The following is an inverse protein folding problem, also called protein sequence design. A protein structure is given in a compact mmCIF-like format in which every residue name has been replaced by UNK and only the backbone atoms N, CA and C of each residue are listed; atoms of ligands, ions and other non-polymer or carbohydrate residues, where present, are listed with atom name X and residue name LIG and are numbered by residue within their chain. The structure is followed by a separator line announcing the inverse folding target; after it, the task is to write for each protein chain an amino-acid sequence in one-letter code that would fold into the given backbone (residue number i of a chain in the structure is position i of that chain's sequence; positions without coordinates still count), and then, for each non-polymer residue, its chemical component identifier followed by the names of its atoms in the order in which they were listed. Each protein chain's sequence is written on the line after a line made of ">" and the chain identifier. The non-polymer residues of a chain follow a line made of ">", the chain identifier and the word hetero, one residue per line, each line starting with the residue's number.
data_IF_605767421699
#
_entry.id   IF_605767421699
#
_cell.length_a   1.000
_cell.length_b   1.000
_cell.length_c   1.000
_cell.angle_alpha   90.00
_cell.angle_beta   90.00
_cell.angle_gamma   90.00
#
_symmetry.space_group_name_H-M   'P 1'
#
loop_
_entity.id
_entity.type
_entity.pdbx_description
1 polymer ?
#
# COMPACT_ATOMS: atom_id res chain seq x y z
N UNK A 1 -5.76 -1.43 -12.20
CA UNK A 1 -6.21 -2.74 -11.64
C UNK A 1 -5.62 -3.50 -10.88
N UNK A 2 -5.05 -3.39 -9.36
CA UNK A 2 -4.74 -3.94 -8.56
C UNK A 2 -5.69 -4.76 -8.25
N UNK A 3 -5.73 -6.45 -8.50
CA UNK A 3 -6.15 -7.70 -7.81
C UNK A 3 -5.41 -8.59 -7.44
N UNK A 4 -4.70 -8.43 -6.44
CA UNK A 4 -4.55 -9.63 -5.71
C UNK A 4 -3.79 -8.74 -4.02
N UNK A 5 -4.42 -9.56 -3.15
CA UNK A 5 -3.97 -9.41 -1.79
C UNK A 5 -4.59 -10.02 -0.63
N UNK A 6 -3.58 -11.49 -0.66
CA UNK A 6 -3.89 -12.36 0.98
C UNK A 6 -2.54 -12.51 0.73
N UNK A 7 -1.67 -12.59 2.19
CA UNK A 7 -0.57 -13.01 2.97
C UNK A 7 -0.99 -14.30 3.35
N UNK A 8 -0.04 -15.58 2.63
CA UNK A 8 -0.08 -17.11 3.45
C UNK A 8 0.96 -16.99 3.75
N UNK A 9 1.33 -17.46 5.01
CA UNK A 9 2.42 -17.81 6.04
C UNK A 9 2.49 -19.49 5.64
N UNK A 10 3.63 -19.23 4.30
CA UNK A 10 4.64 -20.21 4.35
C UNK A 10 5.71 -19.93 2.98
N UNK A 11 6.94 -19.87 3.57
CA UNK A 11 8.02 -19.08 2.87
C UNK A 11 8.18 -18.14 2.06
N UNK A 12 9.27 -17.58 2.19
CA UNK A 12 9.43 -16.27 0.73
C UNK A 12 8.99 -16.94 -0.50
N UNK A 13 7.99 -16.25 -0.98
CA UNK A 13 7.86 -16.68 -2.49
C UNK A 13 8.83 -16.02 -3.28
N UNK A 14 10.21 -16.65 -3.31
CA UNK A 14 10.90 -16.04 -4.37
C UNK A 14 10.30 -16.18 -5.77
N UNK A 15 10.20 -14.98 -6.84
CA UNK A 15 9.56 -15.31 -8.05
C UNK A 15 11.03 -15.96 -9.35
N UNK A 16 10.64 -16.93 -9.28
CA UNK A 16 11.71 -17.56 -10.80
C UNK A 16 12.32 -18.35 -10.53
N UNK A 17 12.73 -19.39 -11.19
CA UNK A 17 13.41 -20.57 -11.26
C UNK A 17 14.53 -20.69 -10.15
N UNK A 18 15.04 -21.30 -9.54
CA UNK A 18 16.34 -21.47 -8.91
C UNK A 18 17.77 -21.52 -9.61
N UNK A 19 17.49 -22.02 -10.73
CA UNK A 19 18.51 -21.58 -11.93
C UNK A 19 18.57 -20.39 -12.27
N UNK A 20 17.77 -19.53 -12.36
CA UNK A 20 17.70 -18.46 -13.02
C UNK A 20 19.34 -17.32 -12.41
N UNK A 21 19.77 -16.89 -13.68
CA UNK A 21 21.04 -16.35 -13.32
C UNK A 21 20.87 -14.98 -13.05
N UNK A 22 19.83 -13.93 -12.06
CA UNK A 22 19.34 -13.38 -11.68
C UNK A 22 18.94 -13.80 -10.22
N UNK A 23 18.95 -14.53 -9.85
CA UNK A 23 18.51 -15.45 -8.16
C UNK A 23 17.35 -15.49 -8.33
N UNK A 24 16.54 -16.07 -7.10
CA UNK A 24 15.28 -15.85 -6.63
C UNK A 24 14.70 -14.48 -6.31
N UNK A 25 13.70 -13.94 -7.45
CA UNK A 25 13.39 -12.61 -7.41
C UNK A 25 12.59 -12.20 -5.89
N UNK A 26 13.26 -11.73 -4.40
CA UNK A 26 12.68 -11.55 -3.17
C UNK A 26 11.99 -10.30 -3.48
N UNK A 27 10.36 -10.73 -3.72
CA UNK A 27 9.46 -9.65 -3.59
C UNK A 27 9.62 -8.47 -2.50
N UNK A 28 9.99 -8.74 -1.43
CA UNK A 28 10.05 -7.63 0.07
C UNK A 28 11.38 -6.72 -0.13
N UNK A 29 11.92 -7.28 -0.81
CA UNK A 29 13.66 -6.40 -1.05
C UNK A 29 13.20 -5.38 -2.51
N UNK A 30 12.32 -5.72 -2.99
CA UNK A 30 12.40 -5.08 -4.53
C UNK A 30 10.57 -4.19 -4.39
N UNK A 31 9.72 -4.50 -3.55
CA UNK A 31 8.05 -3.93 -3.88
C UNK A 31 7.98 -3.74 -2.32
N UNK A 32 8.03 -2.31 -2.74
CA UNK A 32 7.62 -1.43 -0.91
C UNK A 32 6.61 -0.87 -1.52
N UNK A 33 4.97 -0.15 -0.84
CA UNK A 33 4.19 0.05 -0.60
C UNK A 33 4.10 1.09 0.56
N UNK A 34 3.51 1.90 0.19
CA UNK A 34 3.38 3.45 1.60
C UNK A 34 2.15 3.83 2.11
N UNK A 35 2.05 4.11 2.84
CA UNK A 35 0.56 4.10 3.87
C UNK A 35 0.65 5.31 4.38
N UNK A 36 -0.68 6.17 4.34
CA UNK A 36 -1.08 7.37 5.49
C UNK A 36 -2.40 7.63 5.40
N UNK A 37 -2.88 8.33 6.73
CA UNK A 37 -4.15 8.13 7.37
C UNK A 37 -4.68 9.58 7.22
N UNK A 38 -5.39 10.23 6.51
CA UNK A 38 -6.03 11.09 6.56
C UNK A 38 -7.27 12.00 7.04
N UNK A 39 -7.17 12.73 7.63
CA UNK A 39 -9.01 12.93 8.07
C UNK A 39 -8.75 14.19 7.04
N UNK A 40 -9.96 14.64 6.32
CA UNK A 40 -10.37 15.25 5.59
C UNK A 40 -11.01 16.02 6.06
N UNK A 41 -10.58 17.42 5.49
CA UNK A 41 -11.22 18.77 6.60
C UNK A 41 -11.78 19.86 5.42
N UNK A 42 -12.26 20.60 5.91
CA UNK A 42 -12.92 21.71 4.59
C UNK A 42 -12.57 23.31 5.16
N UNK A 43 -11.03 23.32 5.07
CA UNK A 43 -9.68 23.96 5.01
C UNK A 43 -8.70 23.93 4.37
N UNK A 44 -8.22 25.18 3.63
CA UNK A 44 -7.41 25.19 2.67
C UNK A 44 -5.96 25.42 3.16
N UNK A 45 -6.35 25.78 4.56
CA UNK A 45 -4.38 25.60 5.28
C UNK A 45 -3.87 24.12 4.96
N UNK A 46 -4.90 23.39 4.57
CA UNK A 46 -4.24 21.80 4.62
C UNK A 46 -4.72 21.25 3.21
N UNK A 47 -4.22 22.04 2.12
CA UNK A 47 -4.12 22.08 0.59
C UNK A 47 -2.72 21.45 0.34
N UNK A 48 -2.90 20.36 -0.30
CA UNK A 48 -1.81 19.60 -0.52
C UNK A 48 -2.02 19.47 -2.17
N UNK A 49 -1.60 19.85 -3.45
CA UNK A 49 -1.31 19.92 -4.91
C UNK A 49 -1.84 18.55 -5.28
N UNK A 50 -0.79 17.29 -4.80
CA UNK A 50 -0.07 16.56 -5.68
C UNK A 50 -0.07 15.33 -4.83
N UNK A 51 -1.18 14.66 -4.27
CA UNK A 51 -1.75 13.21 -3.37
C UNK A 51 -1.40 12.37 -3.89
N UNK A 52 -1.53 12.20 -5.37
CA UNK A 52 -1.25 11.15 -6.56
C UNK A 52 0.23 10.70 -6.75
N UNK A 53 1.05 11.67 -5.99
CA UNK A 53 2.54 11.26 -6.15
C UNK A 53 2.70 10.05 -5.14
N UNK A 54 2.31 9.80 -4.33
CA UNK A 54 2.76 8.57 -3.08
C UNK A 54 2.39 9.60 -1.38
N UNK A 55 3.57 8.99 -0.86
CA UNK A 55 3.38 9.69 0.80
C UNK A 55 3.95 11.11 0.54
N UNK A 56 3.50 11.92 1.30
CA UNK A 56 3.93 13.12 1.26
C UNK A 56 4.89 12.84 2.64
N UNK A 57 6.17 13.31 2.10
CA UNK A 57 7.23 13.46 3.27
C UNK A 57 7.65 14.95 3.74
N UNK A 58 7.10 15.60 4.53
CA UNK A 58 7.20 17.10 5.02
C UNK A 58 6.20 17.23 6.48
N UNK A 59 7.73 17.97 6.96
CA UNK A 59 7.26 18.32 8.61
C UNK A 59 7.17 17.11 9.49
N UNK A 60 5.95 17.18 10.01
CA UNK A 60 5.52 15.43 10.86
C UNK A 60 5.60 14.25 9.69
N UNK A 61 4.81 14.97 8.32
CA UNK A 61 4.33 13.59 8.05
C UNK A 61 5.49 12.90 7.29
N UNK A 62 5.44 11.57 7.47
CA UNK A 62 6.22 10.47 6.99
C UNK A 62 7.41 10.69 7.74
N UNK A 63 6.90 10.99 8.87
CA UNK A 63 8.35 11.21 10.02
C UNK A 63 8.50 10.42 11.35
N UNK A 64 7.27 9.21 11.14
CA UNK A 64 7.06 8.11 12.40
C UNK A 64 6.37 7.15 11.27
N UNK A 65 7.25 5.90 10.80
CA UNK A 65 6.74 5.00 9.75
C UNK A 65 6.51 3.15 10.42
N UNK A 66 5.85 3.37 10.82
CA UNK A 66 5.83 1.66 11.05
C UNK A 66 6.50 0.84 9.66
N UNK A 67 7.31 -0.12 10.05
CA UNK A 67 7.63 -0.95 8.71
C UNK A 67 7.38 -2.59 9.15
N UNK A 68 6.76 -3.35 8.01
CA UNK A 68 6.47 -4.84 8.21
C UNK A 68 6.63 -5.35 6.82
N UNK A 69 6.46 -6.55 6.91
CA UNK A 69 6.19 -7.22 5.80
C UNK A 69 4.51 -7.72 5.78
N UNK A 70 4.10 -7.03 4.43
CA UNK A 70 2.93 -8.19 4.33
C UNK A 70 2.54 -8.50 2.92
N UNK A 71 0.83 -8.34 2.70
CA UNK A 71 0.46 -8.65 0.79
C UNK A 71 0.39 -7.28 0.20
N UNK A 72 -0.30 -6.76 -1.12
CA UNK A 72 -0.47 -6.76 -1.92
C UNK A 72 -2.13 -6.51 -1.09
N UNK A 73 -3.16 -5.26 -1.58
CA UNK A 73 -4.29 -4.89 -0.53
C UNK A 73 -5.56 -5.35 -1.99
N UNK A 74 -5.33 -6.07 -3.05
CA UNK A 74 -6.43 -6.22 -3.85
C UNK A 74 -7.30 -7.61 -3.51
N UNK A 75 -8.25 -7.74 -3.72
CA UNK A 75 -9.12 -8.19 -3.16
C UNK A 75 -9.41 -9.81 -3.57
N UNK A 76 -9.13 -10.55 -4.84
CA UNK A 76 -9.17 -11.30 -5.77
C UNK A 76 -8.13 -12.60 -4.82
N UNK A 77 -7.95 -12.53 -3.71
CA UNK A 77 -7.23 -13.58 -3.49
C UNK A 77 -7.60 -14.09 -1.98
N UNK A 78 -7.74 -14.70 -1.32
CA UNK A 78 -8.39 -15.59 -0.12
C UNK A 78 -6.73 -15.87 0.89
N UNK A 79 -7.45 -16.23 1.83
CA UNK A 79 -6.19 -17.37 2.91
C UNK A 79 -5.99 -18.60 2.39
N UNK A 80 -6.80 -18.97 0.79
CA UNK A 80 -6.68 -20.48 0.14
C UNK A 80 -6.09 -20.07 -0.76
N UNK A 81 -5.95 -19.10 -1.59
CA UNK A 81 -5.26 -18.66 -2.95
C UNK A 81 -4.57 -17.12 -2.72
N UNK A 82 -3.16 -17.57 -2.51
CA UNK A 82 -2.05 -16.36 -1.83
C UNK A 82 -1.57 -15.78 -3.41
N UNK A 83 -1.21 -14.22 -2.85
CA UNK A 83 -0.96 -13.30 -4.24
C UNK A 83 0.70 -13.11 -4.16
N UNK A 84 1.20 -13.98 -5.28
CA UNK A 84 2.51 -14.51 -6.40
C UNK A 84 3.83 -13.12 -5.93
N UNK A 85 2.65 -11.65 -5.17
CA UNK A 85 3.55 -10.61 -5.45
C UNK A 85 3.98 -10.48 -3.71
N UNK A 86 4.25 -11.28 -2.99
CA UNK A 86 4.05 -11.48 -1.49
C UNK A 86 5.37 -12.31 -1.24
N UNK A 87 5.86 -11.94 -0.21
CA UNK A 87 6.24 -10.79 0.59
C UNK A 87 6.52 -9.45 0.15
N UNK A 88 5.53 -8.37 0.40
CA UNK A 88 5.84 -7.06 -0.07
C UNK A 88 6.14 -6.13 1.40
N UNK A 89 7.42 -5.06 1.46
CA UNK A 89 7.74 -4.32 2.44
C UNK A 89 6.39 -3.04 2.56
N UNK A 90 5.64 -2.57 3.62
CA UNK A 90 4.81 -1.79 3.89
C UNK A 90 5.63 -0.70 4.94
N UNK A 91 5.20 0.55 4.67
CA UNK A 91 5.53 1.80 4.90
C UNK A 91 4.52 2.87 5.92
N UNK A 92 4.17 2.44 6.78
CA UNK A 92 2.96 3.10 7.27
C UNK A 92 3.18 4.52 8.17
N UNK A 93 2.81 5.12 8.17
CA UNK A 93 2.63 6.31 8.60
C UNK A 93 1.48 6.35 10.04
N UNK A 94 2.28 6.47 11.42
CA UNK A 94 1.82 5.78 12.44
C UNK A 94 0.89 7.40 12.99
N UNK A 95 1.30 8.36 12.35
CA UNK A 95 0.28 9.43 12.69
C UNK A 95 -0.77 9.73 11.55
N UNK A 96 -1.85 10.57 12.21
CA UNK A 96 -3.14 10.84 11.66
C UNK A 96 -3.32 12.68 11.14
N UNK A 97 -2.84 12.28 10.07
CA UNK A 97 -3.04 14.18 9.26
C UNK A 97 -3.92 14.71 8.55
N UNK A 98 -4.47 15.76 8.74
CA UNK A 98 -5.05 16.89 8.30
C UNK A 98 -5.16 17.25 6.62
N UNK A 99 -5.74 17.24 5.74
CA UNK A 99 -6.02 17.21 4.28
C UNK A 99 -7.46 17.87 4.24
N UNK A 100 -7.00 18.91 2.99
CA UNK A 100 -8.55 19.60 2.92
C UNK A 100 -8.85 18.99 1.63
N UNK A 101 -10.58 19.16 1.98
CA UNK A 101 -11.31 18.28 0.80
C UNK A 101 -11.25 18.60 -0.68
N UNK A 102 -10.79 20.18 -0.94
CA UNK A 102 -9.73 20.27 -2.42
C UNK A 102 -8.83 19.94 -2.71
N UNK A 103 -7.58 18.80 -1.74
CA UNK A 103 -6.72 18.42 -2.22
C UNK A 103 -7.48 16.90 -2.71
N UNK A 104 -8.17 16.22 -1.85
CA UNK A 104 -8.79 14.85 -2.24
C UNK A 104 -9.41 15.25 -3.99
N UNK A 105 -10.17 16.37 -3.90
CA UNK A 105 -10.90 16.04 -5.02
C UNK A 105 -9.71 16.35 -6.24
N UNK A 106 -8.89 17.24 -5.98
CA UNK A 106 -8.11 17.36 -6.76
C UNK A 106 -7.20 16.03 -6.98
N UNK A 107 -6.68 15.03 -5.66
CA UNK A 107 -6.60 14.04 -6.28
C UNK A 107 -7.46 12.89 -6.78
N UNK A 108 -8.35 13.13 -7.49
CA UNK A 108 -9.25 12.38 -7.84
C UNK A 108 -9.16 12.78 -9.24
N UNK A 109 -9.19 14.12 -9.55
CA UNK A 109 -9.26 14.96 -10.59
C UNK A 109 -7.66 14.40 -11.60
N UNK A 110 -6.28 13.84 -10.77
CA UNK A 110 -5.45 13.77 -11.71
C UNK A 110 -5.46 12.00 -11.80
N UNK A 111 -6.07 11.39 -11.19
CA UNK A 111 -6.19 9.77 -11.01
C UNK A 111 -7.20 9.30 -12.66
N UNK A 112 -8.28 10.80 -12.59
CA UNK A 112 -8.61 10.64 -14.41
C UNK A 112 -8.02 10.92 -15.42
N UNK A 113 -6.86 11.73 -15.52
CA UNK A 113 -6.34 12.49 -16.22
C UNK A 113 -5.04 11.56 -16.66
N UNK A 114 -4.53 10.30 -15.39
CA UNK A 114 -3.71 9.40 -15.92
C UNK A 114 -4.00 8.56 -17.13
N UNK A 115 -2.90 8.48 -18.03
CA UNK A 115 -3.07 7.65 -18.94
C UNK A 115 -3.55 6.41 -19.15
N UNK A 116 -3.69 5.66 -17.84
CA UNK A 116 -3.61 4.62 -17.47
C UNK A 116 -5.25 4.96 -16.70
N UNK A 117 -6.65 5.33 -17.24
CA UNK A 117 -7.34 5.79 -16.30
C UNK A 117 -7.94 5.19 -15.02
N UNK A 118 -7.74 5.48 -14.25
CA UNK A 118 -7.96 5.41 -13.07
C UNK A 118 -9.60 5.48 -12.19
N UNK A 119 -10.25 5.53 -12.80
CA UNK A 119 -11.52 6.06 -12.75
C UNK A 119 -12.37 4.87 -11.40
N UNK A 120 -11.97 3.59 -11.81
CA UNK A 120 -12.47 2.81 -11.05
C UNK A 120 -12.15 3.04 -9.66
N UNK A 121 -11.29 3.55 -9.21
CA UNK A 121 -10.09 3.75 -8.39
C UNK A 121 -10.58 5.03 -7.44
N UNK A 122 -11.82 5.45 -7.50
CA UNK A 122 -12.68 7.19 -7.27
C UNK A 122 -13.57 6.73 -5.82
N UNK A 123 -13.50 5.49 -5.84
CA UNK A 123 -14.87 5.08 -5.11
C UNK A 123 -13.91 4.15 -3.30
N UNK A 124 -14.59 4.21 -2.31
CA UNK A 124 -14.13 3.61 -1.19
C UNK A 124 -14.27 2.43 -1.82
N UNK A 125 -13.11 1.95 -1.67
CA UNK A 125 -12.74 0.62 -1.67
C UNK A 125 -12.77 -0.23 0.04
N UNK A 126 -13.50 -2.14 -0.07
CA UNK A 126 -13.76 -2.52 0.61
C UNK A 126 -12.75 -2.51 2.06
N UNK A 127 -13.33 -2.29 2.93
CA UNK A 127 -12.22 -2.44 4.86
C UNK A 127 -12.02 -3.95 4.69
N UNK A 128 -11.08 -4.45 5.19
CA UNK A 128 -11.00 -5.74 5.50
C UNK A 128 -10.71 -5.43 6.92
N UNK A 129 -11.39 -6.76 7.58
CA UNK A 129 -10.47 -6.50 9.60
C UNK A 129 -9.27 -7.09 9.41
N UNK A 130 -8.49 -6.67 10.27
CA UNK A 130 -6.83 -7.11 10.54
C UNK A 130 -6.71 -8.47 10.49
N UNK A 131 -6.14 -9.12 9.91
CA UNK A 131 -5.80 -10.23 9.39
C UNK A 131 -5.67 -10.99 11.24
N UNK A 132 -6.39 -12.07 11.61
CA UNK A 132 -6.20 -12.55 12.95
C UNK A 132 -4.23 -12.84 12.99
N UNK A 133 -3.63 -12.61 14.61
CA UNK A 133 -2.40 -12.51 14.84
C UNK A 133 -1.42 -13.97 14.45
N UNK A 134 -2.11 -15.06 14.60
CA UNK A 134 -1.73 -15.81 14.05
C UNK A 134 -1.31 -16.70 12.59
N UNK A 135 -1.99 -15.55 11.56
CA UNK A 135 -1.99 -15.12 10.42
C UNK A 135 -1.10 -14.13 9.92
N UNK A 136 -0.71 -13.62 10.95
CA UNK A 136 0.37 -12.23 10.45
C UNK A 136 1.37 -12.70 10.37
N UNK A 137 2.48 -12.07 9.32
CA UNK A 137 3.84 -12.32 9.00
C UNK A 137 5.04 -12.76 10.61
N UNK A 138 5.76 -13.31 10.28
CA UNK A 138 6.27 -13.68 11.69
C UNK A 138 7.72 -13.40 10.97
N UNK A 139 7.99 -12.88 9.98
CA UNK A 139 9.21 -12.42 9.62
C UNK A 139 9.59 -10.57 9.69
N UNK A 140 9.42 -10.49 10.73
CA UNK A 140 9.55 -8.83 11.36
C UNK A 140 10.97 -8.56 11.48
N UNK A 141 11.75 -7.97 10.66
CA UNK A 141 12.80 -7.49 10.85
C UNK A 141 13.11 -5.96 11.85
N UNK A 142 13.45 -6.16 12.43
CA UNK A 142 13.81 -5.17 13.48
C UNK A 142 14.60 -3.92 13.12
#
# INVERSE_FOLDING_TARGET
>A
MLHTGVFCMDGIISLGPPESPLGPLNTFEKIGVQAQVFTIVNDENYYYPDLIRGMIVDGEMGSDIARYTGSTTGTSRSNEICSQYTPITWQVDRKCHLVSASSFDKMCADMKAQRDDMTDDLHAHGAREVVAHELTANNQDN
#
